data_IF_997054019288
#
_entry.id   IF_997054019288
#
_cell.length_a   1.000
_cell.length_b   1.000
_cell.length_c   1.000
_cell.angle_alpha   90.00
_cell.angle_beta   90.00
_cell.angle_gamma   90.00
#
_symmetry.space_group_name_H-M   'P 1'
#
loop_
_entity.id
_entity.type
_entity.pdbx_description
1 polymer ?
#
# COMPACT_ATOMS: atom_id res chain seq x y z
N UNK A 1 3.19 22.47 -13.22
CA UNK A 1 4.00 22.07 -11.54
C UNK A 1 5.05 21.58 -12.12
N UNK A 2 6.42 22.14 -11.57
CA UNK A 2 7.46 21.58 -12.10
C UNK A 2 7.86 20.52 -11.67
N UNK A 3 7.95 19.30 -12.58
CA UNK A 3 8.41 17.94 -11.94
C UNK A 3 9.91 18.29 -11.18
N UNK A 4 10.19 18.22 -9.91
CA UNK A 4 11.31 18.26 -9.15
C UNK A 4 12.05 16.90 -9.34
N UNK A 5 11.96 16.15 -10.38
CA UNK A 5 12.36 14.51 -10.35
C UNK A 5 13.83 14.70 -9.73
N UNK A 6 13.83 14.22 -8.56
CA UNK A 6 15.14 14.53 -7.56
C UNK A 6 16.09 12.96 -8.65
N UNK A 7 16.81 12.67 -9.31
CA UNK A 7 17.75 11.56 -9.91
C UNK A 7 18.04 10.70 -8.49
N UNK A 8 17.81 9.80 -8.39
CA UNK A 8 18.27 8.78 -7.70
C UNK A 8 19.72 8.67 -7.20
N UNK A 9 21.17 8.74 -6.57
CA UNK A 9 22.19 9.12 -6.32
C UNK A 9 22.27 7.09 -5.99
N UNK A 10 21.48 6.41 -6.01
CA UNK A 10 21.57 4.98 -5.45
C UNK A 10 22.52 4.09 -6.42
N UNK A 11 22.86 3.40 -6.57
CA UNK A 11 23.48 2.02 -7.95
C UNK A 11 22.32 1.38 -7.58
N UNK A 12 20.95 1.44 -7.39
CA UNK A 12 19.72 0.49 -8.22
C UNK A 12 19.12 1.94 -8.92
N UNK A 13 19.18 0.82 -10.10
CA UNK A 13 18.46 1.54 -10.88
C UNK A 13 16.80 1.32 -10.41
N UNK A 14 16.25 2.63 -10.35
CA UNK A 14 15.00 2.41 -10.24
C UNK A 14 13.86 3.34 -11.25
N UNK A 15 13.01 2.69 -11.89
CA UNK A 15 12.39 2.91 -13.16
C UNK A 15 10.71 2.75 -12.64
N UNK A 16 9.83 3.89 -12.86
CA UNK A 16 8.59 3.48 -12.82
C UNK A 16 8.20 2.14 -13.87
N UNK A 17 7.08 1.47 -13.03
CA UNK A 17 6.23 0.32 -13.62
C UNK A 17 5.21 -0.06 -13.23
N UNK A 18 5.10 -0.99 -13.54
CA UNK A 18 3.97 -2.28 -12.75
C UNK A 18 4.49 -2.94 -11.43
N UNK A 19 4.00 -3.45 -10.14
CA UNK A 19 4.27 -3.81 -9.43
C UNK A 19 5.46 -4.93 -9.40
N UNK A 20 4.79 -5.68 -10.41
CA UNK A 20 5.52 -7.31 -11.43
C UNK A 20 7.16 -6.43 -11.43
N UNK A 21 7.33 -5.53 -12.67
CA UNK A 21 8.08 -5.17 -12.74
C UNK A 21 9.07 -4.21 -11.85
N UNK A 22 9.01 -3.49 -11.09
CA UNK A 22 9.60 -3.43 -10.43
C UNK A 22 10.09 -4.05 -8.91
N UNK A 23 9.26 -5.58 -8.68
CA UNK A 23 9.69 -6.37 -7.79
C UNK A 23 10.90 -7.24 -8.58
N UNK A 24 10.47 -7.43 -9.44
CA UNK A 24 11.80 -8.27 -10.44
C UNK A 24 13.06 -7.76 -10.37
N UNK A 25 13.11 -5.83 -10.65
CA UNK A 25 13.90 -4.86 -10.69
C UNK A 25 15.20 -5.17 -9.28
N UNK A 26 14.17 -5.16 -8.09
CA UNK A 26 14.48 -5.38 -7.10
C UNK A 26 15.08 -6.60 -6.49
N UNK A 27 14.32 -7.62 -6.78
CA UNK A 27 15.14 -8.95 -6.58
C UNK A 27 16.11 -9.20 -7.61
N UNK A 28 16.65 -8.81 -8.81
CA UNK A 28 17.76 -8.86 -9.32
C UNK A 28 19.03 -7.88 -8.60
N UNK A 29 18.87 -6.91 -8.10
CA UNK A 29 19.54 -5.89 -7.45
C UNK A 29 20.27 -6.50 -5.65
N UNK A 30 19.24 -6.68 -5.10
CA UNK A 30 19.20 -7.55 -4.13
C UNK A 30 20.55 -8.47 -4.19
N UNK A 31 20.22 -9.68 -5.42
CA UNK A 31 20.55 -10.60 -5.51
C UNK A 31 22.49 -10.06 -6.13
N UNK A 32 22.60 -8.92 -6.87
CA UNK A 32 23.67 -8.25 -7.56
C UNK A 32 24.66 -7.80 -6.62
N UNK A 33 24.03 -7.03 -5.53
CA UNK A 33 24.80 -6.61 -4.16
C UNK A 33 24.87 -7.81 -3.37
N UNK A 34 24.32 -8.73 -3.43
CA UNK A 34 24.97 -10.23 -2.38
C UNK A 34 24.25 -9.81 -1.04
N UNK A 35 22.92 -8.77 -0.99
CA UNK A 35 22.41 -8.22 0.35
C UNK A 35 22.07 -9.63 1.39
N UNK A 36 22.65 -9.72 2.30
CA UNK A 36 22.05 -10.69 3.45
C UNK A 36 20.63 -10.78 4.31
N UNK A 37 19.96 -11.19 3.55
CA UNK A 37 18.22 -11.11 3.29
C UNK A 37 17.93 -12.37 4.36
N UNK A 38 17.03 -11.76 5.61
CA UNK A 38 16.40 -12.69 6.52
C UNK A 38 14.76 -12.65 6.25
N UNK A 39 14.49 -13.78 5.41
CA UNK A 39 12.90 -13.66 5.48
C UNK A 39 12.24 -14.13 6.75
N UNK A 40 10.96 -13.90 7.00
CA UNK A 40 10.36 -14.36 8.30
C UNK A 40 10.71 -14.23 9.48
N UNK A 41 11.23 -13.48 9.66
CA UNK A 41 11.92 -12.83 10.81
C UNK A 41 11.16 -12.14 11.40
N UNK A 42 10.41 -12.04 12.68
CA UNK A 42 9.31 -10.57 12.68
C UNK A 42 10.57 -10.07 14.11
N UNK A 43 10.93 -9.15 13.95
CA UNK A 43 11.71 -7.79 15.06
C UNK A 43 10.90 -7.35 15.98
N UNK A 44 10.98 -8.29 16.90
CA UNK A 44 9.44 -7.79 18.56
C UNK A 44 10.24 -6.96 18.92
N UNK A 45 11.42 -6.42 19.35
CA UNK A 45 12.14 -5.62 19.83
C UNK A 45 13.43 -5.26 19.44
N UNK A 46 13.17 -3.68 20.07
CA UNK A 46 14.71 -2.90 19.36
C UNK A 46 15.54 -2.75 21.08
N UNK A 47 16.90 -2.48 21.50
CA UNK A 47 17.18 -2.01 22.71
C UNK A 47 18.49 -1.04 22.00
N UNK A 48 18.57 -0.38 23.04
CA UNK A 48 20.49 -0.17 22.44
C UNK A 48 21.18 -0.26 23.86
N UNK A 49 22.22 -0.31 23.91
CA UNK A 49 22.81 -1.21 24.54
C UNK A 49 24.43 -0.68 24.30
N UNK A 50 24.96 0.47 25.26
CA UNK A 50 25.67 1.36 25.06
C UNK A 50 25.89 1.97 22.93
N UNK A 51 26.96 1.79 22.80
CA UNK A 51 26.91 1.82 21.08
C UNK A 51 26.07 0.89 20.31
N UNK A 52 25.57 -0.14 20.79
CA UNK A 52 25.24 -1.23 19.73
C UNK A 52 23.69 -1.35 19.84
N UNK A 53 22.60 -1.61 19.11
CA UNK A 53 21.49 -2.07 18.90
C UNK A 53 21.58 -3.42 19.22
N UNK A 54 20.77 -4.06 19.99
CA UNK A 54 20.29 -5.44 20.46
C UNK A 54 18.78 -5.51 19.34
N UNK A 55 18.93 -6.09 18.61
CA UNK A 55 17.32 -6.50 18.09
C UNK A 55 17.07 -7.97 18.41
N UNK A 56 15.98 -7.64 19.05
CA UNK A 56 15.36 -9.30 18.99
C UNK A 56 14.08 -9.53 18.58
N UNK A 57 14.37 -10.98 17.55
CA UNK A 57 13.49 -11.16 16.67
C UNK A 57 12.99 -13.06 16.89
N UNK A 58 12.04 -13.28 16.39
CA UNK A 58 11.11 -14.14 16.47
C UNK A 58 11.97 -15.76 16.81
N UNK A 59 13.07 -15.72 15.69
CA UNK A 59 14.02 -16.97 15.67
C UNK A 59 15.34 -16.70 16.07
N UNK A 60 15.57 -15.27 16.62
CA UNK A 60 17.07 -15.12 17.54
C UNK A 60 17.25 -13.60 17.34
N UNK A 61 18.77 -14.00 18.60
CA UNK A 61 18.99 -12.25 18.35
C UNK A 61 20.18 -11.99 17.50
N UNK A 62 19.97 -10.29 17.00
CA UNK A 62 21.24 -9.57 16.45
C UNK A 62 21.27 -8.54 16.87
N UNK A 63 22.55 -7.98 16.39
CA UNK A 63 23.57 -6.93 17.01
C UNK A 63 23.84 -5.90 15.78
N UNK A 64 23.59 -4.67 15.97
CA UNK A 64 23.85 -3.54 14.97
C UNK A 64 24.76 -2.58 15.67
N UNK A 65 25.79 -1.94 15.37
CA UNK A 65 26.21 -0.20 15.19
C UNK A 65 24.83 0.55 15.05
N UNK A 66 24.46 0.53 13.67
CA UNK A 66 23.10 1.25 13.13
C UNK A 66 21.91 0.85 12.46
N UNK A 67 20.54 0.96 13.10
CA UNK A 67 19.32 0.76 12.52
C UNK A 67 18.64 1.78 11.56
N UNK A 68 18.04 0.99 10.35
CA UNK A 68 17.24 1.89 9.50
C UNK A 68 15.73 1.19 9.78
N UNK A 69 15.00 1.93 10.14
CA UNK A 69 13.37 1.48 10.23
C UNK A 69 12.94 2.02 8.45
N UNK A 70 12.35 0.74 7.63
CA UNK A 70 11.72 1.27 6.81
C UNK A 70 10.41 0.23 6.92
N UNK A 71 9.63 0.01 7.58
CA UNK A 71 8.55 -0.92 7.80
C UNK A 71 7.25 -0.43 7.37
N UNK A 72 7.22 1.08 6.75
CA UNK A 72 6.10 1.29 6.03
C UNK A 72 5.02 2.02 7.59
N UNK A 73 3.94 2.64 6.96
CA UNK A 73 2.86 2.63 7.57
C UNK A 73 1.56 1.76 7.80
N UNK A 74 1.54 0.89 7.30
CA UNK A 74 0.18 0.18 7.16
C UNK A 74 0.15 -0.87 9.07
N UNK A 75 0.81 -0.32 9.63
CA UNK A 75 0.89 -1.51 11.22
C UNK A 75 -0.20 -0.91 11.85
N UNK A 76 -0.96 0.75 11.65
CA UNK A 76 -1.84 0.97 12.38
C UNK A 76 -3.12 1.63 11.73
N UNK A 77 -4.05 0.65 11.07
CA UNK A 77 -4.94 1.30 10.17
C UNK A 77 -5.46 1.85 11.07
N UNK A 78 -6.73 2.97 10.33
CA UNK A 78 -7.61 3.82 11.22
C UNK A 78 -8.88 2.84 10.68
N UNK A 79 -8.91 2.55 12.13
CA UNK A 79 -11.02 1.77 11.97
C UNK A 79 -11.85 3.12 11.85
N UNK A 80 -13.07 2.30 11.08
CA UNK A 80 -14.20 3.36 11.38
C UNK A 80 -14.88 3.57 12.55
N UNK A 81 -14.97 2.33 13.13
CA UNK A 81 -15.80 2.75 14.62
C UNK A 81 -16.53 1.88 14.66
N UNK A 82 -17.53 1.59 13.16
CA UNK A 82 -18.42 0.93 13.27
C UNK A 82 -19.17 -0.17 13.54
N UNK A 83 -20.79 -0.62 13.71
CA UNK A 83 -20.83 -2.27 13.83
C UNK A 83 -20.59 -2.84 12.76
N UNK A 84 -19.59 -4.22 12.76
CA UNK A 84 -19.22 -4.82 11.57
C UNK A 84 -18.32 -4.74 11.10
N UNK A 85 -17.77 -3.73 11.29
CA UNK A 85 -16.14 -3.33 10.96
C UNK A 85 -14.96 -4.79 11.05
N UNK A 86 -15.31 -5.35 12.26
CA UNK A 86 -14.32 -6.87 12.08
C UNK A 86 -14.95 -7.82 11.86
N UNK A 87 -15.92 -7.98 10.62
CA UNK A 87 -16.23 -9.12 10.36
C UNK A 87 -14.81 -9.67 9.44
N UNK A 88 -15.03 -10.72 9.00
CA UNK A 88 -13.76 -11.46 8.24
C UNK A 88 -14.32 -11.27 6.19
N UNK A 89 -15.13 -10.63 6.34
CA UNK A 89 -14.71 -10.45 4.97
C UNK A 89 -14.44 -7.98 4.75
N UNK A 90 -13.90 -7.98 5.89
CA UNK A 90 -14.00 -6.16 5.92
C UNK A 90 -12.41 -6.17 5.55
N UNK A 91 -11.65 -5.73 5.32
CA UNK A 91 -10.28 -5.37 4.84
C UNK A 91 -10.10 -4.12 4.67
N UNK A 92 -8.72 -3.66 5.40
CA UNK A 92 -8.21 -2.75 5.49
C UNK A 92 -7.21 -2.36 4.24
N UNK A 93 -7.01 -3.40 3.63
CA UNK A 93 -5.62 -3.36 2.65
C UNK A 93 -6.01 -4.26 1.51
N UNK A 94 -5.75 -3.72 0.17
CA UNK A 94 -6.03 -4.79 -0.55
C UNK A 94 -4.46 -5.09 -1.77
N UNK A 95 -4.61 -6.19 -1.51
CA UNK A 95 -2.89 -7.01 -2.20
C UNK A 95 -3.23 -7.46 -4.06
N UNK A 96 -4.45 -7.97 -4.06
CA UNK A 96 -4.46 -8.32 -6.02
C UNK A 96 -5.90 -8.01 -5.91
N UNK A 97 -6.48 -6.99 -6.86
CA UNK A 97 -7.49 -6.69 -7.20
C UNK A 97 -8.36 -7.78 -7.89
N UNK A 98 -7.43 -8.62 -8.73
CA UNK A 98 -7.47 -9.97 -9.64
C UNK A 98 -8.11 -10.94 -8.73
N UNK A 99 -7.76 -11.38 -7.50
CA UNK A 99 -8.66 -11.97 -7.22
C UNK A 99 -10.20 -12.22 -6.59
N UNK A 100 -10.75 -10.87 -6.97
CA UNK A 100 -12.26 -10.53 -6.46
C UNK A 100 -13.05 -10.73 -7.87
N UNK A 101 -13.79 -11.34 -8.33
CA UNK A 101 -14.25 -11.67 -9.96
C UNK A 101 -15.60 -11.45 -9.11
N UNK A 102 -17.26 -11.11 -10.07
CA UNK A 102 -18.19 -10.82 -9.71
C UNK A 102 -18.94 -10.94 -8.44
N UNK A 103 -18.23 -10.30 -7.90
CA UNK A 103 -18.72 -9.76 -6.58
C UNK A 103 -19.06 -8.44 -6.62
N UNK A 104 -19.78 -8.18 -5.27
CA UNK A 104 -20.57 -6.61 -4.70
C UNK A 104 -19.64 -6.00 -3.64
N UNK A 105 -18.54 -5.20 -4.11
CA UNK A 105 -17.32 -4.67 -3.48
C UNK A 105 -17.77 -3.41 -3.15
N UNK A 106 -18.14 -2.71 -1.40
CA UNK A 106 -18.21 -1.59 -1.64
C UNK A 106 -16.74 -0.82 -0.69
N UNK A 107 -16.52 -0.05 -1.31
CA UNK A 107 -15.07 1.08 -1.17
C UNK A 107 -15.65 2.12 -0.24
N UNK A 108 -14.80 1.85 1.18
CA UNK A 108 -14.75 3.18 2.10
C UNK A 108 -13.75 4.21 1.91
N UNK A 109 -13.88 5.32 1.61
CA UNK A 109 -12.95 6.52 1.51
C UNK A 109 -13.38 7.13 0.57
N UNK A 110 -12.45 8.28 0.32
CA UNK A 110 -12.21 9.24 -1.03
C UNK A 110 -10.89 10.05 -1.36
N UNK A 111 -10.24 9.30 -0.93
CA UNK A 111 -8.38 9.24 -0.70
C UNK A 111 -7.88 8.39 -2.46
N UNK A 112 -6.57 9.30 -2.37
CA UNK A 112 -6.23 7.79 -3.65
C UNK A 112 -6.18 6.63 -3.99
N UNK A 113 -6.03 6.17 -2.50
CA UNK A 113 -5.89 4.70 -2.17
C UNK A 113 -7.08 3.87 -2.46
N UNK A 114 -8.03 4.95 -1.98
CA UNK A 114 -9.53 4.04 -1.87
C UNK A 114 -10.11 4.34 -3.69
N UNK A 115 -9.36 5.34 -4.24
CA UNK A 115 -10.13 5.47 -5.85
C UNK A 115 -9.35 4.24 -6.87
N UNK A 116 -8.11 5.05 -6.40
CA UNK A 116 -7.24 3.45 -7.04
C UNK A 116 -7.91 1.89 -7.14
N UNK A 117 -8.07 1.29 -5.68
CA UNK A 117 -8.81 0.48 -5.10
C UNK A 117 -10.05 0.20 -5.94
N UNK A 118 -10.64 1.05 -5.95
CA UNK A 118 -12.28 1.22 -6.80
C UNK A 118 -12.19 1.05 -8.12
N UNK A 119 -11.23 1.92 -8.74
CA UNK A 119 -10.96 1.18 -10.66
C UNK A 119 -10.56 -0.07 -10.51
N UNK A 120 -9.52 0.01 -10.01
CA UNK A 120 -8.91 -1.49 -9.90
C UNK A 120 -10.32 -2.74 -9.83
N UNK A 121 -10.95 -2.58 -8.69
CA UNK A 121 -11.87 -3.69 -8.53
C UNK A 121 -13.07 -3.63 -9.81
N UNK A 122 -13.16 -2.13 -10.01
CA UNK A 122 -14.85 -2.26 -10.71
C UNK A 122 -14.56 -2.99 -12.46
N UNK A 123 -13.17 -3.41 -12.84
CA UNK A 123 -12.48 -4.28 -13.87
C UNK A 123 -13.54 -5.57 -13.76
N UNK A 124 -13.90 -6.34 -12.96
CA UNK A 124 -14.18 -7.64 -12.60
C UNK A 124 -15.71 -7.60 -11.60
N UNK A 125 -16.16 -6.82 -11.15
CA UNK A 125 -16.73 -6.32 -10.03
C UNK A 125 -18.24 -5.30 -9.93
N UNK A 126 -19.32 -5.44 -9.59
CA UNK A 126 -19.86 -4.21 -9.18
C UNK A 126 -18.95 -3.29 -7.95
N UNK A 127 -19.14 -2.54 -8.15
CA UNK A 127 -18.41 -1.74 -6.93
C UNK A 127 -19.16 -0.22 -6.41
N UNK A 128 -19.18 0.21 -5.47
CA UNK A 128 -19.97 0.81 -4.76
C UNK A 128 -18.74 1.61 -3.81
N UNK A 129 -18.56 2.95 -4.31
CA UNK A 129 -17.66 3.79 -3.21
C UNK A 129 -18.73 4.86 -2.46
N UNK A 130 -18.33 4.37 -0.91
CA UNK A 130 -18.71 5.58 0.07
C UNK A 130 -18.21 6.39 0.10
N UNK A 131 -18.76 7.65 0.21
CA UNK A 131 -17.60 8.76 0.62
C UNK A 131 -18.34 9.44 1.82
N UNK A 132 -17.89 10.51 2.75
CA UNK A 132 -18.61 11.36 3.47
C UNK A 132 -19.00 12.53 2.89
N UNK A 133 -18.64 12.85 1.90
CA UNK A 133 -19.43 14.20 1.21
C UNK A 133 -19.07 13.58 -0.35
N UNK A 134 -20.23 14.40 -1.03
CA UNK A 134 -20.10 14.28 -2.60
C UNK A 134 -18.69 14.63 -3.38
N UNK A 135 -18.06 15.37 -2.69
CA UNK A 135 -16.47 15.52 -3.17
C UNK A 135 -15.37 14.70 -2.94
N UNK A 136 -14.66 14.50 -3.66
CA UNK A 136 -12.88 13.52 -4.18
C UNK A 136 -12.00 14.63 -3.50
N UNK A 137 -12.23 15.63 -2.81
CA UNK A 137 -11.35 17.22 -2.84
C UNK A 137 -9.66 16.65 -2.41
N UNK A 138 -9.54 15.52 -2.05
CA UNK A 138 -8.26 15.02 -1.13
C UNK A 138 -7.80 14.17 -2.38
N UNK A 139 -7.87 13.69 -3.68
CA UNK A 139 -7.75 13.47 -4.53
C UNK A 139 -6.36 13.42 -5.36
N UNK A 140 -5.67 13.24 -5.79
CA UNK A 140 -4.88 13.85 -6.93
C UNK A 140 -5.66 14.34 -8.10
N UNK A 141 -5.26 14.93 -9.22
CA UNK A 141 -6.03 15.50 -10.34
C UNK A 141 -6.61 14.34 -10.93
N UNK A 142 -5.28 13.55 -11.53
CA UNK A 142 -5.82 12.09 -12.08
C UNK A 142 -6.73 11.40 -11.67
N UNK A 143 -6.73 11.11 -10.30
CA UNK A 143 -7.50 9.88 -9.97
C UNK A 143 -8.88 10.94 -9.43
N UNK A 144 -8.89 11.74 -9.25
CA UNK A 144 -10.01 12.62 -9.32
C UNK A 144 -10.71 12.29 -10.65
N UNK A 145 -9.91 12.26 -11.77
CA UNK A 145 -11.00 12.67 -13.36
C UNK A 145 -10.81 11.40 -13.34
N UNK A 146 -10.48 10.17 -13.03
CA UNK A 146 -10.34 8.73 -13.15
C UNK A 146 -11.91 8.35 -12.94
N UNK A 147 -12.20 8.65 -11.34
CA UNK A 147 -13.32 8.34 -10.75
C UNK A 147 -14.66 9.19 -10.74
N UNK A 148 -14.73 10.45 -11.49
CA UNK A 148 -15.59 10.92 -11.80
C UNK A 148 -16.02 10.12 -12.96
N UNK A 149 -15.01 10.07 -14.12
CA UNK A 149 -14.79 9.58 -15.41
C UNK A 149 -16.00 7.75 -15.31
N UNK A 150 -15.27 7.13 -14.09
CA UNK A 150 -15.93 5.82 -14.28
C UNK A 150 -17.56 5.85 -13.50
N UNK A 151 -17.44 6.81 -12.60
CA UNK A 151 -19.15 7.34 -12.45
C UNK A 151 -20.37 7.74 -13.13
N UNK A 152 -19.29 8.51 -14.11
CA UNK A 152 -20.14 9.33 -15.29
C UNK A 152 -20.47 7.81 -16.16
N UNK A 153 -19.68 7.21 -16.35
CA UNK A 153 -19.71 5.69 -17.45
C UNK A 153 -20.56 4.49 -16.49
N UNK A 154 -21.44 4.86 -15.40
CA UNK A 154 -21.90 3.88 -14.39
C UNK A 154 -20.69 2.63 -14.44
N UNK A 155 -19.58 2.32 -13.95
CA UNK A 155 -18.94 1.40 -14.16
C UNK A 155 -18.47 1.26 -12.29
N UNK A 156 -18.49 2.92 -11.43
CA UNK A 156 -18.87 2.19 -9.53
C UNK A 156 -20.12 3.50 -9.75
N UNK A 157 -20.65 2.99 -9.23
CA UNK A 157 -21.89 3.67 -7.84
C UNK A 157 -20.86 4.50 -6.65
N UNK A 158 -21.29 5.88 -6.77
CA UNK A 158 -21.27 6.77 -5.72
C UNK A 158 -22.59 6.92 -4.38
N UNK A 159 -21.38 6.84 -3.39
CA UNK A 159 -22.86 7.00 -2.28
C UNK A 159 -21.81 8.34 -0.67
N UNK A 160 -22.56 9.16 -0.77
CA UNK A 160 -22.54 9.97 0.17
C UNK A 160 -23.33 9.78 1.34
#
# INVERSE_FOLDING_TARGET
>A
MSDNFVKPTSKIAFEAGTRETILDTWNENITKINANLKFNSEVQKIKRNGNVFQIDTKDGQYTADNIVLSIGIQGNVRKLGVAGEDLEFVQYQLDDPDEYIDETIVVVGAGDAAIENAIALSKNNKVIILNRRDEFARAKEGNLNAILSAIEKGSIESVS
#
